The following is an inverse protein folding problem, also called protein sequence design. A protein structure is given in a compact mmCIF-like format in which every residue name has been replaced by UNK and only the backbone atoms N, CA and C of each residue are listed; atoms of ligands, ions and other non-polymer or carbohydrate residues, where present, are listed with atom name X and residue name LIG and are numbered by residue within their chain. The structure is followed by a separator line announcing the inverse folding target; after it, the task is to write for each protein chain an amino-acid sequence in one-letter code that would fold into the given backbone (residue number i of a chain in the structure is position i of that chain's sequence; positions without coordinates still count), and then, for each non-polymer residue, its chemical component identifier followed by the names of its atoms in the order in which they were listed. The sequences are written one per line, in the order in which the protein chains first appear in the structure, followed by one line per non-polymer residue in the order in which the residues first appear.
data_IF_872140233778
#
_entry.id   IF_872140233778
#
_cell.length_a   1.000
_cell.length_b   1.000
_cell.length_c   1.000
_cell.angle_alpha   90.00
_cell.angle_beta   90.00
_cell.angle_gamma   90.00
#
_symmetry.space_group_name_H-M   'P 1'
#
loop_
_entity.id
_entity.type
_entity.pdbx_description
1 polymer ?
#
# COMPACT_ATOMS: atom_id res chain seq x y z
N UNK A 1 5.67 1.72 15.05
CA UNK A 1 5.10 0.69 14.05
C UNK A 1 4.01 -0.68 14.39
N UNK A 2 4.82 -1.86 15.70
CA UNK A 2 3.47 -2.43 16.10
C UNK A 2 2.32 -1.82 17.18
N UNK A 3 2.78 -0.68 17.26
CA UNK A 3 1.64 -0.17 17.73
C UNK A 3 0.55 0.86 16.87
N UNK A 4 1.14 1.28 16.02
CA UNK A 4 0.38 1.78 15.09
C UNK A 4 -0.60 0.86 14.36
N UNK A 5 -0.15 -0.19 13.81
CA UNK A 5 -0.75 -1.47 13.71
C UNK A 5 -2.13 -1.77 14.14
N UNK A 6 -1.75 -1.82 15.43
CA UNK A 6 -3.07 -2.11 16.27
C UNK A 6 -4.21 -0.75 16.35
N UNK A 7 -4.14 0.52 16.48
CA UNK A 7 -4.75 1.57 16.50
C UNK A 7 -5.46 1.20 15.15
N UNK A 8 -4.74 0.77 13.79
CA UNK A 8 -4.97 1.17 12.68
C UNK A 8 -6.59 0.12 12.96
N UNK A 9 -6.33 -1.19 13.28
CA UNK A 9 -7.01 -2.35 12.60
C UNK A 9 -8.52 -1.61 13.37
N UNK A 10 -8.57 -1.08 14.53
CA UNK A 10 -9.83 -0.55 15.11
C UNK A 10 -10.65 0.59 14.44
N UNK A 11 -10.29 1.27 13.60
CA UNK A 11 -10.73 2.51 12.88
C UNK A 11 -11.12 2.17 11.79
N UNK A 12 -10.64 0.92 11.05
CA UNK A 12 -11.14 0.57 9.82
C UNK A 12 -12.79 0.19 9.74
N UNK A 13 -12.79 -0.79 11.05
CA UNK A 13 -14.26 -1.21 11.28
C UNK A 13 -15.36 -0.21 11.67
N UNK A 14 -14.91 1.40 11.89
CA UNK A 14 -15.69 2.74 12.57
C UNK A 14 -16.16 3.39 11.23
N UNK A 15 -14.79 3.38 9.95
CA UNK A 15 -15.06 4.19 8.63
C UNK A 15 -16.40 3.91 7.96
N UNK A 16 -16.93 2.39 7.90
CA UNK A 16 -18.06 1.87 6.88
C UNK A 16 -19.39 2.39 7.47
N UNK A 17 -19.71 2.98 8.53
CA UNK A 17 -21.22 3.96 9.25
C UNK A 17 -20.61 5.34 9.45
N UNK A 18 -20.07 6.03 8.17
CA UNK A 18 -20.66 6.96 8.49
C UNK A 18 -20.31 8.52 9.33
N UNK A 19 -20.28 9.90 8.68
CA UNK A 19 -20.24 10.90 9.22
C UNK A 19 -19.39 11.63 10.77
N UNK A 20 -20.50 10.71 11.22
CA UNK A 20 -20.55 10.49 12.94
C UNK A 20 -18.94 9.87 13.95
N UNK A 21 -18.94 8.93 13.28
CA UNK A 21 -17.50 7.52 13.69
C UNK A 21 -16.33 8.18 13.73
N UNK A 22 -16.03 9.49 12.58
CA UNK A 22 -14.90 9.66 12.81
C UNK A 22 -13.82 10.46 13.65
N UNK A 23 -15.17 11.40 14.05
CA UNK A 23 -14.47 12.35 15.27
C UNK A 23 -14.17 11.49 16.90
N UNK A 24 -15.06 10.16 16.82
CA UNK A 24 -14.79 9.50 17.94
C UNK A 24 -13.77 8.43 18.02
N UNK A 25 -13.28 8.17 16.70
CA UNK A 25 -11.99 7.24 16.20
C UNK A 25 -10.56 7.81 16.17
N UNK A 26 -11.00 9.31 15.96
CA UNK A 26 -9.86 10.20 15.78
C UNK A 26 -9.32 10.40 17.49
N UNK A 27 -10.63 10.77 18.23
CA UNK A 27 -10.33 10.88 19.64
C UNK A 27 -9.32 9.65 20.25
N UNK A 28 -10.21 8.04 19.76
CA UNK A 28 -9.58 6.52 20.38
C UNK A 28 -8.11 6.98 20.10
N UNK A 29 -7.50 6.90 18.63
CA UNK A 29 -6.38 6.90 17.92
C UNK A 29 -5.38 8.24 18.69
N UNK A 30 -5.84 9.32 18.86
CA UNK A 30 -5.38 10.35 19.30
C UNK A 30 -4.73 10.15 20.60
N UNK A 31 -5.99 9.42 21.90
CA UNK A 31 -5.52 9.40 23.29
C UNK A 31 -4.50 8.00 23.06
N UNK A 32 -3.73 7.97 22.30
CA UNK A 32 -2.75 6.62 22.04
C UNK A 32 -1.36 7.23 22.67
N UNK A 33 -0.51 6.97 23.52
CA UNK A 33 1.04 7.48 23.72
C UNK A 33 1.85 7.74 22.58
N UNK A 34 2.27 8.78 22.59
CA UNK A 34 2.94 9.18 20.98
C UNK A 34 2.22 9.47 19.62
N UNK A 35 0.61 9.10 19.24
CA UNK A 35 0.05 9.68 18.20
C UNK A 35 -0.66 10.73 18.47
N UNK A 36 -0.42 11.71 17.74
CA UNK A 36 -1.13 13.01 17.48
C UNK A 36 -2.05 13.49 16.59
N UNK A 37 -3.00 13.98 15.58
CA UNK A 37 -2.98 14.69 14.85
C UNK A 37 -3.73 13.47 13.87
N UNK A 38 -4.91 12.75 14.42
CA UNK A 38 -5.42 12.00 13.15
C UNK A 38 -6.72 12.82 12.87
N UNK A 39 -6.37 12.46 11.41
CA UNK A 39 -7.69 12.54 10.42
C UNK A 39 -8.22 11.55 9.94
N UNK A 40 -9.29 11.34 10.23
CA UNK A 40 -10.01 10.41 9.18
C UNK A 40 -11.01 10.85 8.05
N UNK A 41 -10.87 11.33 7.02
CA UNK A 41 -11.85 11.87 5.86
C UNK A 41 -12.76 10.62 4.79
N UNK A 42 -13.78 10.67 4.61
CA UNK A 42 -14.15 9.94 3.89
C UNK A 42 -14.78 11.27 2.78
N UNK A 43 -14.55 10.47 1.18
CA UNK A 43 -15.15 11.25 0.01
C UNK A 43 -16.29 10.82 -1.20
N UNK A 44 -16.85 9.69 -0.24
CA UNK A 44 -17.89 8.61 -0.83
C UNK A 44 -16.94 7.96 -1.58
N UNK A 45 -15.71 7.79 -2.30
CA UNK A 45 -14.88 7.09 -2.97
C UNK A 45 -13.72 6.61 -2.32
N UNK A 46 -13.17 6.99 -1.21
CA UNK A 46 -11.70 7.21 -0.42
C UNK A 46 -12.18 7.42 1.17
N UNK A 47 -11.43 6.79 1.67
CA UNK A 47 -11.23 6.45 2.79
C UNK A 47 -9.84 6.88 3.20
N UNK A 48 -9.40 8.29 4.23
CA UNK A 48 -8.41 8.51 4.44
C UNK A 48 -7.90 8.58 5.65
N UNK A 49 -6.51 8.17 6.38
CA UNK A 49 -6.68 7.83 7.67
C UNK A 49 -5.22 8.77 7.61
N UNK A 50 -4.90 9.77 8.19
CA UNK A 50 -3.52 10.51 8.39
C UNK A 50 -3.07 10.27 10.00
N UNK A 51 -1.80 9.99 10.22
CA UNK A 51 -1.17 9.86 12.03
C UNK A 51 0.39 10.35 11.60
N UNK A 52 0.41 11.42 12.53
CA UNK A 52 1.57 11.68 13.20
C UNK A 52 1.72 10.85 14.91
N UNK A 53 3.44 10.51 14.19
CA UNK A 53 3.81 10.03 15.41
C UNK A 53 5.53 10.24 15.51
N UNK A 54 5.79 11.43 16.51
CA UNK A 54 7.17 11.96 16.65
C UNK A 54 8.01 12.13 15.82
N UNK A 55 7.46 12.50 14.83
CA UNK A 55 8.05 13.08 13.80
C UNK A 55 8.19 12.22 12.81
N UNK A 56 7.36 11.55 12.55
CA UNK A 56 7.33 10.14 11.37
C UNK A 56 5.60 10.69 10.93
N UNK A 57 5.40 10.38 9.64
CA UNK A 57 3.78 10.78 9.31
C UNK A 57 3.59 9.82 8.32
N UNK A 58 2.19 9.20 8.93
CA UNK A 58 1.85 7.41 7.89
C UNK A 58 0.23 8.34 7.40
N UNK A 59 0.30 8.01 5.98
CA UNK A 59 -1.07 7.77 5.48
C UNK A 59 -1.75 6.62 4.87
N UNK A 60 -2.96 5.97 5.16
CA UNK A 60 -3.14 5.11 4.53
C UNK A 60 -4.56 5.81 3.85
N UNK A 61 -4.80 5.48 2.51
CA UNK A 61 -6.07 5.44 1.92
C UNK A 61 -6.39 4.53 1.25
N UNK A 62 -7.60 4.13 1.12
CA UNK A 62 -8.19 2.64 0.90
C UNK A 62 -9.28 3.54 0.08
N UNK A 63 -9.68 2.98 -1.11
CA UNK A 63 -10.44 2.64 -2.47
C UNK A 63 -10.22 3.40 -3.33
N UNK A 64 -10.21 3.48 -4.23
CA UNK A 64 -9.18 4.62 -5.24
C UNK A 64 -8.37 5.55 -5.03
N UNK A 65 -7.47 5.31 -4.40
CA UNK A 65 -6.87 6.37 -3.51
C UNK A 65 -5.61 6.85 -4.63
N UNK A 66 -5.00 8.05 -4.59
CA UNK A 66 -3.99 8.57 -5.93
C UNK A 66 -2.90 8.23 -5.46
N UNK A 67 -1.86 7.74 -6.32
CA UNK A 67 -0.89 6.77 -6.30
C UNK A 67 -0.09 7.97 -6.27
N UNK A 68 1.30 8.25 -4.92
CA UNK A 68 2.12 9.52 -5.48
C UNK A 68 2.97 9.32 -6.44
N UNK A 69 3.42 10.98 -7.11
CA UNK A 69 3.67 10.81 -8.16
C UNK A 69 5.27 10.14 -8.41
N UNK A 70 6.21 10.22 -7.21
CA UNK A 70 7.43 9.64 -7.00
C UNK A 70 7.31 8.35 -6.82
N UNK A 71 6.48 7.47 -6.60
CA UNK A 71 6.53 6.40 -6.31
C UNK A 71 7.50 5.77 -7.29
N UNK A 72 8.46 4.58 -6.78
CA UNK A 72 9.60 4.16 -7.29
C UNK A 72 9.30 2.88 -8.22
N UNK A 73 8.57 2.30 -7.96
CA UNK A 73 7.77 1.27 -8.78
C UNK A 73 6.63 1.71 -10.02
N UNK A 74 7.33 1.37 -10.70
CA UNK A 74 6.42 1.45 -11.73
C UNK A 74 5.30 0.81 -11.72
N UNK A 75 3.90 1.10 -12.36
CA UNK A 75 3.02 0.68 -12.24
C UNK A 75 1.94 0.73 -13.63
N UNK A 76 1.93 -0.70 -14.24
CA UNK A 76 1.14 -0.55 -15.69
C UNK A 76 -0.26 0.05 -15.74
N UNK A 77 -0.57 0.44 -16.66
CA UNK A 77 -1.72 1.27 -17.06
C UNK A 77 -2.67 0.82 -17.18
N UNK A 78 -4.21 1.22 -16.62
CA UNK A 78 -5.36 -0.11 -16.54
C UNK A 78 -5.83 -0.76 -15.37
N UNK A 79 -4.89 -0.52 -14.08
CA UNK A 79 -5.48 -1.06 -12.85
C UNK A 79 -6.18 0.34 -12.27
N UNK A 80 -7.13 -0.69 -11.25
CA UNK A 80 -8.07 0.21 -9.87
C UNK A 80 -6.81 0.21 -8.99
N UNK A 81 -6.81 1.83 -8.32
CA UNK A 81 -6.15 1.94 -7.15
C UNK A 81 -6.74 1.03 -5.91
N UNK A 82 -6.60 -0.23 -5.06
CA UNK A 82 -7.15 -0.11 -4.65
C UNK A 82 -6.86 0.46 -3.01
N UNK A 83 -5.53 0.32 -2.54
CA UNK A 83 -5.10 1.13 -1.50
C UNK A 83 -3.62 1.78 -1.52
N UNK A 84 -3.28 2.82 -1.13
CA UNK A 84 -2.34 3.23 -0.74
C UNK A 84 -1.50 3.49 0.75
N UNK A 85 -0.63 2.91 1.13
CA UNK A 85 0.17 3.20 2.03
C UNK A 85 0.79 4.14 2.38
N UNK A 86 1.33 4.98 2.58
CA UNK A 86 2.53 5.78 3.07
C UNK A 86 3.23 5.99 4.07
N UNK A 87 4.35 5.94 4.82
CA UNK A 87 5.11 6.84 5.80
C UNK A 87 6.24 7.62 5.26
N UNK A 88 6.51 8.33 6.47
CA UNK A 88 7.51 9.31 5.86
C UNK A 88 8.09 9.49 7.00
N UNK A 89 9.41 9.74 7.10
CA UNK A 89 10.26 9.56 8.57
C UNK A 89 10.72 10.46 8.39
N UNK A 90 11.34 11.19 9.67
CA UNK A 90 11.55 12.25 10.66
C UNK A 90 13.16 12.67 9.59
N UNK A 91 13.24 12.22 9.07
CA UNK A 91 14.62 12.44 7.94
C UNK A 91 14.38 12.81 6.61
N UNK A 92 12.71 12.48 6.46
CA UNK A 92 12.40 12.65 4.86
C UNK A 92 12.66 11.63 4.18
N UNK A 93 12.60 10.43 5.18
CA UNK A 93 12.37 8.87 4.00
C UNK A 93 11.40 8.86 3.77
N UNK A 94 10.81 8.65 2.74
CA UNK A 94 9.89 7.93 2.45
C UNK A 94 9.53 6.43 2.05
N UNK A 95 8.55 5.63 2.72
CA UNK A 95 8.44 4.49 2.21
C UNK A 95 6.88 4.21 1.81
N UNK A 96 6.49 3.17 1.15
CA UNK A 96 5.04 3.16 1.08
C UNK A 96 4.82 1.61 0.00
N UNK A 97 3.31 0.88 0.27
CA UNK A 97 2.65 0.32 -0.08
C UNK A 97 1.50 0.68 -1.36
N UNK A 98 1.67 0.27 -2.17
CA UNK A 98 0.28 0.39 -3.25
C UNK A 98 -0.37 -1.02 -3.74
N UNK A 99 -1.74 -0.77 -3.71
CA UNK A 99 -2.20 -2.05 -3.91
C UNK A 99 -3.03 -1.71 -5.74
N UNK A 100 -2.79 -2.31 -6.14
CA UNK A 100 -3.60 -2.05 -7.86
C UNK A 100 -4.05 -3.45 -8.10
N UNK A 101 -5.25 -3.06 -8.77
CA UNK A 101 -6.12 -4.27 -8.94
C UNK A 101 -6.29 -4.19 -10.48
N UNK A 102 -5.83 -5.33 -11.89
CA UNK A 102 -6.24 -5.54 -12.85
C UNK A 102 -6.80 -6.77 -13.47
N UNK A 103 -7.45 -6.29 -14.24
CA UNK A 103 -8.56 -8.09 -14.71
C UNK A 103 -7.50 -9.26 -15.17
N UNK A 104 -7.93 -10.24 -14.29
CA UNK A 104 -7.30 -11.24 -14.38
C UNK A 104 -6.70 -12.08 -16.14
N UNK A 105 -7.14 -12.15 -16.77
CA UNK A 105 -7.06 -12.04 -18.33
C UNK A 105 -5.59 -11.36 -18.62
N UNK A 106 -5.06 -10.50 -17.91
CA UNK A 106 -3.95 -9.59 -17.84
C UNK A 106 -2.82 -10.46 -17.69
N UNK A 107 -3.14 -11.21 -16.57
CA UNK A 107 -1.68 -11.75 -15.52
C UNK A 107 -0.48 -12.09 -16.63
N UNK A 108 -0.33 -12.68 -17.59
CA UNK A 108 1.23 -12.59 -18.69
C UNK A 108 1.10 -11.26 -18.56
N UNK A 109 0.52 -10.50 -18.92
CA UNK A 109 1.18 -8.82 -19.32
C UNK A 109 2.12 -8.36 -18.35
N UNK A 110 1.03 -8.27 -17.04
CA UNK A 110 1.40 -7.33 -16.10
C UNK A 110 2.65 -8.32 -15.63
N UNK A 111 2.78 -9.80 -15.83
CA UNK A 111 4.23 -10.88 -14.94
C UNK A 111 5.38 -10.53 -16.16
N UNK A 112 4.88 -10.15 -17.17
CA UNK A 112 6.33 -9.63 -17.94
C UNK A 112 6.50 -8.55 -17.83
N UNK A 113 5.51 -7.21 -17.57
CA UNK A 113 5.75 -5.95 -17.39
C UNK A 113 6.80 -5.42 -16.15
N UNK A 114 6.62 -6.66 -15.27
CA UNK A 114 7.30 -6.35 -14.15
C UNK A 114 8.58 -7.68 -14.00
N UNK A 115 8.78 -8.38 -14.88
CA UNK A 115 9.45 -9.53 -15.09
C UNK A 115 10.91 -8.44 -15.95
N UNK A 116 10.57 -7.67 -16.55
CA UNK A 116 11.03 -6.91 -17.88
C UNK A 116 11.66 -5.44 -16.81
N UNK A 117 10.87 -4.94 -15.84
CA UNK A 117 11.30 -3.83 -14.87
C UNK A 117 12.17 -4.45 -14.10
N UNK A 118 12.12 -5.79 -13.68
CA UNK A 118 13.27 -6.72 -12.66
C UNK A 118 14.40 -6.52 -13.21
N UNK A 119 14.51 -6.63 -14.53
CA UNK A 119 15.67 -6.60 -15.25
C UNK A 119 16.58 -4.99 -15.23
N UNK A 120 15.97 -4.18 -14.53
CA UNK A 120 16.35 -2.87 -14.84
C UNK A 120 16.64 -2.61 -12.87
N UNK A 121 17.17 -3.31 -11.82
CA UNK A 121 17.17 -3.48 -10.82
C UNK A 121 19.09 -3.77 -10.16
N UNK A 122 19.14 -3.49 -8.91
CA UNK A 122 20.42 -4.10 -9.01
C UNK A 122 20.52 -5.50 -9.05
N UNK A 123 21.64 -6.48 -9.17
CA UNK A 123 22.12 -7.63 -9.37
C UNK A 123 21.44 -8.69 -8.17
N UNK A 124 21.55 -7.79 -6.83
CA UNK A 124 20.54 -8.45 -5.80
C UNK A 124 19.13 -8.85 -6.17
N UNK A 125 18.44 -8.28 -7.13
CA UNK A 125 17.00 -9.06 -7.55
C UNK A 125 16.94 -10.09 -7.39
N UNK A 126 15.55 -11.08 -6.95
CA UNK A 126 15.05 -11.64 -6.63
C UNK A 126 13.97 -11.90 -7.44
N UNK A 127 13.47 -12.63 -8.53
CA UNK A 127 12.39 -13.23 -9.30
C UNK A 127 12.09 -14.50 -8.97
N UNK A 128 10.78 -14.98 -8.35
CA UNK A 128 10.04 -16.00 -8.21
C UNK A 128 8.80 -16.10 -8.89
N UNK A 129 8.23 -17.29 -9.36
CA UNK A 129 7.69 -17.38 -10.04
C UNK A 129 6.62 -18.70 -10.30
N UNK A 130 5.30 -18.80 -9.40
CA UNK A 130 4.49 -19.87 -9.02
C UNK A 130 3.61 -20.24 -10.08
N UNK A 131 3.75 -20.36 -11.22
CA UNK A 131 2.83 -21.86 -11.50
C UNK A 131 1.38 -22.11 -11.31
N UNK A 132 -0.10 -22.37 -12.07
CA UNK A 132 -1.07 -23.74 -11.58
C UNK A 132 -2.31 -22.49 -11.56
N UNK A 133 -3.15 -23.56 -10.67
CA UNK A 133 -4.51 -22.86 -10.81
C UNK A 133 -4.69 -21.24 -10.46
N UNK A 134 -3.75 -20.75 -9.32
CA UNK A 134 -3.72 -19.75 -8.71
C UNK A 134 -2.11 -19.33 -9.12
N UNK A 135 -1.67 -19.01 -10.10
CA UNK A 135 -0.75 -18.06 -10.06
C UNK A 135 -0.33 -17.23 -9.26
N UNK A 136 0.97 -17.00 -8.88
CA UNK A 136 1.79 -16.12 -8.11
C UNK A 136 3.15 -15.41 -8.37
N UNK A 137 3.55 -13.98 -8.42
CA UNK A 137 5.03 -14.02 -8.83
C UNK A 137 5.35 -13.38 -7.33
N UNK A 138 6.84 -13.41 -7.40
CA UNK A 138 7.37 -12.30 -6.16
C UNK A 138 8.60 -11.32 -6.73
N UNK A 139 8.72 -10.48 -6.98
CA UNK A 139 9.94 -9.52 -7.09
C UNK A 139 10.37 -8.63 -5.95
N UNK A 140 11.18 -8.74 -5.87
CA UNK A 140 12.38 -8.36 -4.49
C UNK A 140 14.05 -7.99 -5.07
N UNK A 141 14.36 -6.48 -4.46
CA UNK A 141 15.99 -6.37 -4.25
C UNK A 141 15.92 -4.86 -3.06
N UNK A 142 16.98 -5.72 -2.17
CA UNK A 142 17.46 -5.24 -0.84
C UNK A 142 17.93 -3.80 -1.08
N UNK A 143 18.95 -4.00 -2.19
CA UNK A 143 19.76 -2.50 -2.18
C UNK A 143 18.65 -1.86 -3.38
N UNK A 144 17.52 -1.61 -3.96
CA UNK A 144 17.00 -0.73 -4.11
C UNK A 144 15.35 -0.68 -3.46
N UNK A 145 15.66 -1.09 -2.06
CA UNK A 145 14.37 -1.29 -1.13
C UNK A 145 13.25 -1.56 -2.05
N UNK A 146 12.85 -2.32 -2.83
CA UNK A 146 11.88 -2.25 -3.21
C UNK A 146 11.29 -3.90 -3.23
N UNK A 147 9.86 -4.39 -3.43
CA UNK A 147 9.24 -5.43 -3.64
C UNK A 147 7.89 -5.60 -3.87
N UNK A 148 7.61 -6.07 -5.29
CA UNK A 148 6.58 -6.30 -5.78
C UNK A 148 5.80 -7.85 -5.91
N UNK A 149 5.18 -8.43 -5.56
CA UNK A 149 3.81 -9.23 -5.30
C UNK A 149 2.75 -9.56 -5.84
N UNK A 150 2.78 -10.11 -6.85
CA UNK A 150 1.80 -10.52 -7.87
C UNK A 150 0.82 -11.74 -7.35
N UNK A 151 -0.38 -11.60 -7.23
CA UNK A 151 -1.44 -13.06 -6.82
C UNK A 151 -2.56 -13.19 -8.10
N UNK A 152 -2.96 -13.83 -8.33
CA UNK A 152 -4.38 -13.83 -9.17
C UNK A 152 -5.22 -14.36 -8.09
N UNK A 153 -6.56 -13.52 -7.88
CA UNK A 153 -7.46 -14.07 -7.29
C UNK A 153 -9.06 -13.61 -8.09
N UNK A 154 -10.04 -14.59 -7.86
CA UNK A 154 -10.79 -14.43 -8.53
C UNK A 154 -11.00 -14.10 -9.77
N UNK A 155 -11.77 -12.57 -10.22
CA UNK A 155 -11.44 -12.39 -11.66
C UNK A 155 -9.89 -11.27 -11.89
N UNK A 156 -9.05 -11.17 -11.02
CA UNK A 156 -8.00 -10.23 -10.88
C UNK A 156 -6.93 -10.64 -10.53
N UNK A 157 -5.70 -9.74 -10.91
CA UNK A 157 -4.66 -9.86 -10.65
C UNK A 157 -4.23 -8.50 -9.97
N UNK A 158 -4.09 -9.19 -8.63
CA UNK A 158 -3.65 -8.02 -7.10
C UNK A 158 -2.05 -7.66 -7.39
N UNK A 159 -1.82 -6.52 -7.40
CA UNK A 159 -0.71 -6.10 -7.47
C UNK A 159 -0.30 -5.26 -6.24
N UNK A 160 0.84 -6.46 -4.94
CA UNK A 160 1.13 -5.04 -3.88
C UNK A 160 2.57 -4.65 -4.41
N UNK A 161 2.83 -3.78 -4.37
CA UNK A 161 4.07 -3.13 -4.76
C UNK A 161 4.62 -2.08 -3.34
N UNK A 162 5.78 -2.52 -2.74
CA UNK A 162 6.05 -1.62 -1.34
C UNK A 162 7.29 -0.96 -1.81
N UNK A 163 7.54 -0.26 -0.87
CA UNK A 163 9.20 0.71 -0.99
C UNK A 163 9.39 1.01 0.57
N UNK A 164 10.88 0.72 0.46
CA UNK A 164 11.39 0.88 1.97
C UNK A 164 12.12 -0.35 2.50
N UNK A 165 12.90 -0.59 3.07
CA UNK A 165 13.88 -1.83 3.84
C UNK A 165 12.96 -1.98 4.76
N UNK A 166 13.08 -3.28 4.89
CA UNK A 166 12.23 -4.13 5.68
C UNK A 166 12.93 -3.97 7.27
#
# INVERSE_FOLDING_TARGET
MKKLIVAFAAALLITACGDSGSSISEQVLENQPGVSDVQIGDNGSSATIQVEENGTSATIAVGGAEIPEDFPIPLPDGGETGSVIQSTGPEGQSSGSVVVAYPAERWDEILAFYQNWAETLPPDRFVNVISGASPAAQIFSEQAGVSVNLGVSDDQVLVIATTGTP
#
